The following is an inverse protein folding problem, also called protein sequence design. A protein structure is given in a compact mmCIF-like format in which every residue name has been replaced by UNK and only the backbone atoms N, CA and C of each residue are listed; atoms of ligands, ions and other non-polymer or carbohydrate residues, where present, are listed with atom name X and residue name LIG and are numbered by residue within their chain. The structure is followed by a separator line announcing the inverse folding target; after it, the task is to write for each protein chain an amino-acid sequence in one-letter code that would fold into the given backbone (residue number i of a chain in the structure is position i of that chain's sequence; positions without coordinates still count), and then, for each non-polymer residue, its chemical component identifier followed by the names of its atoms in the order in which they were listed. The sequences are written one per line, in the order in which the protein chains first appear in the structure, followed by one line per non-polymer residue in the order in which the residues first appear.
data_IF_637750062732
#
_entry.id   IF_637750062732
#
_cell.length_a   1.000
_cell.length_b   1.000
_cell.length_c   1.000
_cell.angle_alpha   90.00
_cell.angle_beta   90.00
_cell.angle_gamma   90.00
#
_symmetry.space_group_name_H-M   'P 1'
#
loop_
_entity.id
_entity.type
_entity.pdbx_description
1 polymer ?
#
# COMPACT_ATOMS: atom_id res chain seq x y z
N UNK A 1 6.73 13.09 0.30
CA UNK A 1 8.05 11.69 0.39
C UNK A 1 8.63 10.49 0.01
N UNK A 2 9.50 9.75 -0.89
CA UNK A 2 9.29 8.33 -1.33
C UNK A 2 9.25 7.66 -0.15
N UNK A 3 8.65 6.34 -0.89
CA UNK A 3 8.23 5.08 -0.09
C UNK A 3 8.63 3.60 -0.81
N UNK A 4 9.55 3.46 -0.52
CA UNK A 4 9.97 2.22 -2.02
C UNK A 4 8.88 0.71 -1.24
N UNK A 5 8.71 -0.33 -1.95
CA UNK A 5 7.80 -1.37 -1.95
C UNK A 5 8.25 -2.22 -2.23
N UNK A 6 8.35 -3.13 -1.14
CA UNK A 6 8.86 -4.80 -1.21
C UNK A 6 7.63 -5.29 -1.16
N UNK A 7 7.33 -6.68 -2.33
CA UNK A 7 6.24 -7.16 -2.35
C UNK A 7 7.19 -8.80 -2.08
N UNK A 8 6.60 -9.71 -1.03
CA UNK A 8 6.06 -10.92 -0.97
C UNK A 8 5.63 -11.93 -1.69
N UNK A 9 6.06 -12.91 -1.95
CA UNK A 9 5.75 -14.32 -2.27
C UNK A 9 6.35 -15.42 -2.89
N UNK A 10 5.79 -16.34 -2.36
CA UNK A 10 6.94 -17.61 -1.76
C UNK A 10 7.50 -17.51 -1.40
N UNK A 11 8.45 -16.33 -0.48
CA UNK A 11 9.02 -16.58 0.21
C UNK A 11 10.37 -15.28 0.10
N UNK A 12 10.14 -14.75 -1.18
CA UNK A 12 11.11 -13.89 -2.06
C UNK A 12 10.25 -12.56 -2.18
N UNK A 13 11.17 -11.90 -2.54
CA UNK A 13 10.95 -10.19 -3.06
C UNK A 13 10.64 -10.59 -4.39
N UNK A 14 9.43 -10.09 -4.47
CA UNK A 14 8.30 -10.02 -6.36
C UNK A 14 8.54 -8.71 -6.14
N UNK A 15 8.01 -8.54 -7.91
CA UNK A 15 7.30 -7.39 -8.24
C UNK A 15 6.30 -7.67 -9.54
N UNK A 16 4.80 -7.43 -9.27
CA UNK A 16 3.84 -7.54 -10.20
C UNK A 16 3.55 -6.66 -11.22
N UNK A 17 3.06 -6.87 -12.52
CA UNK A 17 2.54 -6.00 -13.32
C UNK A 17 1.23 -6.45 -13.30
N UNK A 18 0.46 -5.21 -12.36
CA UNK A 18 -1.31 -5.04 -12.57
C UNK A 18 -1.77 -6.50 -11.36
N UNK A 19 -0.41 -7.00 -10.47
CA UNK A 19 -1.11 -7.56 -9.39
C UNK A 19 -1.14 -8.92 -9.84
N UNK A 20 -0.69 -9.06 -11.49
CA UNK A 20 -1.01 -10.52 -12.00
C UNK A 20 0.34 -11.12 -11.93
N UNK A 21 0.85 -10.71 -13.28
CA UNK A 21 2.04 -10.94 -13.97
C UNK A 21 3.61 -10.54 -13.27
N UNK A 22 4.27 -11.53 -12.85
CA UNK A 22 5.30 -10.96 -12.58
C UNK A 22 6.48 -10.97 -13.02
N UNK A 23 6.96 -10.20 -12.87
CA UNK A 23 8.28 -9.28 -13.50
C UNK A 23 9.51 -9.49 -12.84
N UNK A 24 9.15 -9.76 -11.98
CA UNK A 24 11.00 -10.11 -11.21
C UNK A 24 10.62 -10.41 -9.70
N UNK A 25 11.47 -11.66 -9.64
CA UNK A 25 11.67 -12.12 -8.38
C UNK A 25 13.40 -11.93 -8.10
N UNK A 26 13.65 -12.22 -6.33
CA UNK A 26 14.68 -12.16 -6.03
C UNK A 26 14.83 -13.18 -5.04
N UNK A 27 15.75 -14.13 -4.00
CA UNK A 27 16.02 -14.35 -3.28
C UNK A 27 17.26 -13.68 -1.96
N UNK A 28 17.72 -12.23 -2.70
CA UNK A 28 18.28 -11.31 -2.05
C UNK A 28 17.76 -10.10 -1.45
N UNK A 29 17.28 -10.81 -0.36
CA UNK A 29 16.32 -9.75 0.66
C UNK A 29 17.20 -9.02 1.73
N UNK A 30 18.23 -9.29 1.63
CA UNK A 30 19.70 -8.10 2.60
C UNK A 30 19.96 -7.09 1.69
N UNK A 31 19.70 -7.79 0.23
CA UNK A 31 20.64 -6.61 -0.59
C UNK A 31 19.59 -5.82 -0.44
N UNK A 32 18.51 -5.65 -0.74
CA UNK A 32 16.94 -4.75 -0.53
C UNK A 32 16.67 -4.02 0.77
N UNK A 33 17.73 -4.56 1.67
CA UNK A 33 17.37 -4.74 3.34
C UNK A 33 18.59 -3.42 3.44
N UNK A 34 19.70 -3.75 2.82
CA UNK A 34 20.47 -2.67 2.68
C UNK A 34 20.73 -1.24 2.31
N UNK A 35 19.77 -1.99 0.78
CA UNK A 35 19.31 -0.52 -0.23
C UNK A 35 18.60 0.79 0.35
N UNK A 36 17.33 0.05 1.02
CA UNK A 36 16.06 0.78 1.96
C UNK A 36 16.00 1.23 3.29
N UNK A 37 17.36 0.96 3.79
CA UNK A 37 17.58 0.68 5.38
C UNK A 37 17.57 2.27 5.50
N UNK A 38 18.05 3.09 4.74
CA UNK A 38 17.80 5.03 5.01
C UNK A 38 16.63 5.39 4.80
N UNK A 39 15.65 4.69 3.75
CA UNK A 39 14.92 5.15 4.06
C UNK A 39 13.50 5.34 5.26
N UNK A 40 13.26 7.01 5.15
CA UNK A 40 12.41 6.51 6.67
C UNK A 40 11.28 5.93 6.69
N UNK A 41 10.54 5.72 6.31
CA UNK A 41 9.58 3.91 5.62
C UNK A 41 9.49 3.23 4.39
N UNK A 42 9.34 2.18 4.55
CA UNK A 42 9.35 0.75 3.29
C UNK A 42 7.79 0.50 3.90
N UNK A 43 7.19 0.19 2.11
CA UNK A 43 5.70 -0.46 2.30
C UNK A 43 6.49 -1.93 2.54
N UNK A 44 5.67 -2.86 2.69
CA UNK A 44 5.81 -4.18 2.88
C UNK A 44 4.40 -4.56 2.13
N UNK A 45 4.24 -5.66 1.14
CA UNK A 45 2.84 -6.33 0.81
C UNK A 45 3.26 -7.76 1.23
N UNK A 46 2.44 -8.71 2.13
CA UNK A 46 2.63 -10.12 1.87
C UNK A 46 1.82 -10.48 1.04
N UNK A 47 1.91 -11.16 -0.15
CA UNK A 47 1.18 -11.34 -1.33
C UNK A 47 0.39 -12.29 -1.24
N UNK A 48 1.05 -13.61 -0.54
CA UNK A 48 1.07 -15.23 0.47
C UNK A 48 -0.45 -14.98 1.02
N UNK A 49 -0.35 -13.99 1.65
CA UNK A 49 -1.70 -13.77 2.85
C UNK A 49 -3.03 -13.13 2.07
N UNK A 50 -2.05 -12.19 0.94
CA UNK A 50 -3.37 -11.61 0.85
C UNK A 50 -4.22 -12.48 -0.20
N UNK A 51 -3.54 -13.58 -0.88
CA UNK A 51 -4.34 -14.29 -1.82
C UNK A 51 -4.47 -15.39 -0.89
N UNK A 52 -4.19 -15.81 0.80
CA UNK A 52 -4.61 -16.88 0.93
C UNK A 52 -3.48 -18.62 0.67
N UNK A 53 -2.60 -18.18 0.09
CA UNK A 53 -1.83 -19.03 -0.50
C UNK A 53 -0.85 -19.39 0.64
N UNK A 54 -0.91 -18.77 1.85
CA UNK A 54 0.49 -18.83 2.93
C UNK A 54 0.29 -17.81 3.44
N UNK A 55 2.03 -17.60 4.25
CA UNK A 55 2.18 -16.04 5.11
C UNK A 55 3.75 -16.26 4.97
N UNK A 56 3.93 -15.19 4.63
CA UNK A 56 5.98 -14.79 4.52
C UNK A 56 5.78 -13.74 6.08
N UNK A 57 5.50 -14.41 6.96
CA UNK A 57 5.05 -13.07 8.47
C UNK A 57 6.88 -13.33 9.09
N UNK A 58 7.48 -14.63 9.04
CA UNK A 58 9.02 -14.75 9.25
C UNK A 58 10.07 -13.32 8.48
N UNK A 59 9.31 -13.28 7.25
CA UNK A 59 10.07 -12.28 6.21
C UNK A 59 9.83 -10.39 6.57
N UNK A 60 8.19 -10.38 6.81
CA UNK A 60 8.01 -9.19 7.85
C UNK A 60 8.83 -9.12 8.78
N UNK A 61 8.87 -9.83 9.70
CA UNK A 61 9.38 -10.03 10.82
C UNK A 61 10.75 -9.01 10.65
N UNK A 62 11.62 -9.84 9.66
CA UNK A 62 12.97 -9.59 9.68
C UNK A 62 13.17 -8.37 9.21
N UNK A 63 12.44 -7.95 8.58
CA UNK A 63 12.23 -6.71 7.88
C UNK A 63 12.05 -5.27 8.35
N UNK A 64 10.92 -5.51 9.64
CA UNK A 64 10.39 -5.08 10.40
C UNK A 64 11.53 -4.81 11.85
N UNK A 65 12.33 -5.46 11.54
CA UNK A 65 13.14 -5.33 13.35
C UNK A 65 14.59 -4.38 12.27
N UNK A 66 14.67 -3.97 11.29
CA UNK A 66 15.74 -3.49 10.38
C UNK A 66 15.41 -2.63 9.77
N UNK A 67 13.98 -1.70 9.57
CA UNK A 67 13.80 -0.70 8.68
C UNK A 67 12.35 -0.31 8.80
N UNK A 68 12.12 1.17 9.41
CA UNK A 68 10.54 1.37 9.68
C UNK A 68 9.53 0.86 8.69
N UNK A 69 8.56 -0.26 8.79
CA UNK A 69 8.37 -0.72 7.76
C UNK A 69 6.36 -0.19 8.11
N UNK A 70 5.81 0.14 7.38
CA UNK A 70 4.06 0.01 6.96
C UNK A 70 3.80 -1.58 6.16
N UNK A 71 3.13 -2.25 6.63
CA UNK A 71 2.55 -3.54 6.30
C UNK A 71 1.14 -3.86 5.91
N UNK A 72 1.26 -4.85 4.92
CA UNK A 72 -0.17 -4.88 4.15
C UNK A 72 -0.22 -6.33 3.61
N UNK A 73 -1.15 -6.94 2.92
CA UNK A 73 -1.69 -8.50 2.58
C UNK A 73 -2.25 -8.82 3.61
N UNK A 74 -3.44 -9.52 3.66
CA UNK A 74 -3.95 -10.60 4.34
C UNK A 74 -4.87 -10.18 5.38
N UNK A 75 -4.23 -8.80 5.98
CA UNK A 75 -5.03 -8.02 7.24
C UNK A 75 -7.13 -8.35 6.66
N UNK A 76 -7.68 -9.05 7.71
CA UNK A 76 -9.04 -9.32 7.72
C UNK A 76 -9.50 -9.02 9.14
N UNK A 77 -9.20 -9.20 10.03
CA UNK A 77 -9.19 -9.14 11.58
C UNK A 77 -8.20 -7.79 12.18
N UNK A 78 -9.00 -7.48 13.47
CA UNK A 78 -7.96 -6.55 14.61
C UNK A 78 -6.93 -7.64 14.93
N UNK A 79 -7.22 -8.87 14.93
CA UNK A 79 -6.01 -9.68 15.36
C UNK A 79 -4.97 -9.82 14.35
N UNK A 80 -5.43 -10.00 13.65
CA UNK A 80 -4.27 -9.87 11.86
C UNK A 80 -3.51 -8.68 11.92
N UNK A 81 -4.25 -7.37 11.95
CA UNK A 81 -3.60 -6.33 12.06
C UNK A 81 -2.58 -5.92 13.74
N UNK A 82 -3.06 -6.73 14.79
CA UNK A 82 -2.10 -6.83 16.19
C UNK A 82 -1.29 -7.17 15.85
N UNK A 83 -0.72 -8.49 15.39
CA UNK A 83 0.06 -9.29 14.82
C UNK A 83 1.31 -9.08 14.14
N UNK A 84 1.07 -7.71 12.91
CA UNK A 84 1.70 -6.82 12.52
C UNK A 84 2.21 -6.00 12.95
N UNK A 85 1.91 -5.22 14.13
CA UNK A 85 1.84 -4.29 14.94
C UNK A 85 3.13 -4.75 16.35
N UNK A 86 2.80 -6.18 16.63
CA UNK A 86 3.76 -6.48 17.71
C UNK A 86 4.85 -6.93 16.49
N UNK A 87 4.75 -7.45 15.52
CA UNK A 87 5.61 -8.02 14.48
C UNK A 87 6.49 -6.66 14.21
N UNK A 88 6.39 -5.72 14.97
CA UNK A 88 7.19 -4.58 14.42
C UNK A 88 6.67 -3.22 13.14
N UNK A 89 5.66 -3.94 12.88
CA UNK A 89 5.18 -2.54 11.87
C UNK A 89 4.72 -1.21 12.52
N UNK A 90 5.07 -0.22 11.82
CA UNK A 90 4.92 1.04 12.71
C UNK A 90 2.65 1.49 12.55
N UNK A 91 2.82 0.66 11.26
CA UNK A 91 1.56 0.96 10.61
C UNK A 91 1.20 -0.32 9.74
N UNK A 92 -0.01 -0.09 10.17
CA UNK A 92 -1.09 -1.56 8.87
C UNK A 92 -1.51 -1.28 7.83
N UNK A 93 -1.74 -1.86 6.92
CA UNK A 93 -2.52 -1.53 5.56
C UNK A 93 -3.32 -2.39 5.64
N UNK A 94 -4.80 -1.72 5.80
CA UNK A 94 -5.71 -2.39 5.73
C UNK A 94 -6.43 -2.40 4.07
N UNK A 95 -6.98 -3.10 3.13
CA UNK A 95 -7.87 -3.13 2.34
C UNK A 95 -8.92 -3.52 1.97
N UNK A 96 -9.18 -5.13 1.70
CA UNK A 96 -10.68 -5.50 1.54
C UNK A 96 -11.59 -5.71 2.62
N UNK A 97 -10.80 -5.93 4.01
CA UNK A 97 -11.54 -6.05 5.47
C UNK A 97 -12.38 -5.08 5.78
N UNK A 98 -12.25 -3.17 5.29
CA UNK A 98 -12.99 -2.30 5.06
C UNK A 98 -14.15 -1.71 4.25
N UNK A 99 -14.37 -3.37 3.41
CA UNK A 99 -15.52 -3.10 2.31
C UNK A 99 -15.99 -4.36 2.16
N UNK A 100 -17.24 -3.92 2.10
CA UNK A 100 -18.68 -5.28 1.37
C UNK A 100 -18.84 -4.77 0.45
N UNK A 101 -19.92 -5.78 -0.62
CA UNK A 101 -20.54 -4.88 -1.92
C UNK A 101 -21.25 -3.98 -1.85
N UNK A 102 -21.42 -3.33 -0.96
CA UNK A 102 -22.03 -1.73 -0.88
C UNK A 102 -20.93 -1.00 -0.98
N UNK A 103 -19.83 -1.28 -0.30
CA UNK A 103 -18.92 -0.47 -0.34
C UNK A 103 -18.18 -0.30 0.94
N UNK A 104 -17.73 1.25 1.55
CA UNK A 104 -17.01 0.99 2.73
C UNK A 104 -17.42 0.90 4.07
N UNK A 105 -16.46 0.19 4.75
CA UNK A 105 -17.38 -0.73 6.29
C UNK A 105 -16.92 -0.01 7.18
N UNK A 106 -17.49 1.42 7.60
CA UNK A 106 -17.29 2.31 8.71
C UNK A 106 -16.95 1.66 9.90
N UNK A 107 -18.12 0.76 9.92
CA UNK A 107 -18.45 0.45 11.63
C UNK A 107 -16.99 -0.93 11.69
N UNK A 108 -16.74 -1.70 10.76
CA UNK A 108 -15.35 -2.22 10.92
C UNK A 108 -14.12 -1.39 11.15
N UNK A 109 -13.68 -0.40 10.06
CA UNK A 109 -12.85 0.91 10.46
C UNK A 109 -12.41 1.41 11.98
N UNK A 110 -14.21 1.86 12.20
CA UNK A 110 -14.19 2.04 13.89
C UNK A 110 -13.85 0.85 14.71
N UNK A 111 -13.83 -0.02 14.72
CA UNK A 111 -13.76 -1.50 15.35
C UNK A 111 -12.22 -1.39 15.18
N UNK A 112 -11.59 -1.40 14.41
CA UNK A 112 -9.97 -1.74 14.16
C UNK A 112 -9.04 -0.42 14.67
N UNK A 113 -9.92 0.68 14.75
CA UNK A 113 -9.52 1.97 15.29
C UNK A 113 -9.66 2.40 16.81
N UNK A 114 -10.99 1.65 17.40
CA UNK A 114 -10.86 1.31 18.97
C UNK A 114 -9.38 0.87 19.43
N UNK A 115 -9.08 -0.53 18.75
CA UNK A 115 -8.64 -1.34 19.42
C UNK A 115 -7.29 -1.47 19.16
N UNK A 116 -6.32 -0.73 17.96
CA UNK A 116 -5.27 -0.38 17.41
C UNK A 116 -4.80 1.62 17.57
N UNK A 117 -5.98 2.35 17.58
CA UNK A 117 -5.67 3.61 17.46
C UNK A 117 -5.51 3.85 15.96
N UNK A 118 -6.42 5.54 15.37
CA UNK A 118 -6.43 5.69 13.85
C UNK A 118 -4.92 5.88 13.47
N UNK A 119 -4.04 6.20 14.41
CA UNK A 119 -2.50 6.26 13.76
C UNK A 119 -2.07 5.55 13.21
N UNK A 120 -2.16 3.96 13.33
CA UNK A 120 -1.60 2.92 13.48
C UNK A 120 -2.40 2.31 12.08
N UNK A 121 -3.32 2.44 11.75
CA UNK A 121 -4.50 2.33 10.75
C UNK A 121 -4.17 3.31 9.18
N UNK A 122 -3.30 2.48 7.67
CA UNK A 122 -3.96 3.05 6.38
C UNK A 122 -4.90 2.20 6.22
N UNK A 123 -5.85 3.17 5.13
CA UNK A 123 -6.76 2.33 4.43
C UNK A 123 -6.42 2.32 3.19
N UNK A 124 -6.35 1.10 2.34
CA UNK A 124 -6.16 1.17 0.69
C UNK A 124 -7.33 1.34 0.34
N UNK A 125 -7.49 1.94 -0.60
CA UNK A 125 -8.16 2.03 -1.67
C UNK A 125 -8.05 2.25 -3.30
N UNK A 126 -7.95 1.29 -3.44
CA UNK A 126 -7.78 0.71 -4.85
C UNK A 126 -8.92 0.94 -5.87
N UNK A 127 -8.54 1.89 -7.20
CA UNK A 127 -9.85 1.92 -7.93
C UNK A 127 -9.26 1.86 -9.21
N UNK A 128 -9.98 1.06 -10.08
CA UNK A 128 -10.19 0.73 -11.56
C UNK A 128 -11.39 1.20 -12.07
N UNK A 129 -10.40 1.93 -13.27
CA UNK A 129 -11.81 2.79 -14.61
C UNK A 129 -12.80 3.95 -13.38
N UNK A 130 -12.33 4.47 -12.00
CA UNK A 130 -13.06 5.07 -11.12
C UNK A 130 -13.75 4.37 -10.26
N UNK A 131 -14.03 2.93 -10.00
CA UNK A 131 -14.15 2.69 -9.31
C UNK A 131 -13.24 1.82 -8.01
N UNK A 132 -13.87 1.57 -6.70
CA UNK A 132 -12.77 1.15 -5.83
C UNK A 132 -13.15 -0.37 -6.61
N UNK A 133 -11.35 -1.00 -6.64
CA UNK A 133 -11.60 -2.28 -6.30
C UNK A 133 -11.32 -3.33 -5.19
N UNK A 134 -11.60 -4.51 -5.12
CA UNK A 134 -11.00 -5.37 -4.07
C UNK A 134 -10.92 -6.69 -4.40
N UNK A 135 -10.18 -7.49 -2.60
CA UNK A 135 -10.04 -8.97 -3.17
C UNK A 135 -9.06 -9.28 -4.39
N UNK A 136 -7.76 -8.25 -4.33
CA UNK A 136 -6.65 -8.80 -5.20
C UNK A 136 -6.99 -7.82 -6.74
N UNK A 137 -8.37 -7.28 -6.82
CA UNK A 137 -8.34 -5.87 -7.83
C UNK A 137 -9.63 -7.10 -8.48
N UNK A 138 -9.99 -8.21 -8.40
CA UNK A 138 -11.30 -8.73 -8.68
C UNK A 138 -12.69 -8.61 -8.49
N UNK A 139 -13.10 -7.71 -8.27
CA UNK A 139 -14.38 -7.28 -7.48
C UNK A 139 -13.96 -5.85 -7.57
N UNK A 140 -15.23 -5.32 -8.48
CA UNK A 140 -15.34 -3.72 -8.81
C UNK A 140 -16.90 -3.61 -7.58
N UNK A 141 -16.34 -2.25 -7.04
CA UNK A 141 -17.32 -1.81 -5.99
C UNK A 141 -18.22 -0.68 -6.64
N UNK A 142 -19.53 -0.72 -6.36
CA UNK A 142 -20.38 0.79 -6.61
C UNK A 142 -20.21 1.51 -6.23
N UNK A 143 -18.60 1.96 -5.68
CA UNK A 143 -18.37 3.26 -5.05
C UNK A 143 -17.18 3.88 -5.50
N UNK A 144 -16.98 5.12 -5.68
CA UNK A 144 -15.85 5.95 -6.19
C UNK A 144 -14.64 6.08 -4.93
N UNK A 145 -13.31 5.91 -5.06
CA UNK A 145 -12.13 6.40 -4.43
C UNK A 145 -12.92 7.76 -3.49
N UNK A 146 -13.52 8.63 -4.02
CA UNK A 146 -13.81 9.37 -3.28
C UNK A 146 -14.94 9.52 -1.89
N UNK A 147 -15.83 8.72 -2.66
CA UNK A 147 -16.39 8.42 -1.67
C UNK A 147 -15.97 7.47 -0.30
N UNK A 148 -15.23 6.30 -0.95
CA UNK A 148 -14.85 5.78 0.47
C UNK A 148 -13.38 6.45 0.79
N UNK A 149 -12.85 7.24 0.64
CA UNK A 149 -11.86 7.75 1.81
C UNK A 149 -12.66 8.75 2.37
N UNK A 150 -14.03 9.40 2.10
CA UNK A 150 -14.76 10.46 2.95
C UNK A 150 -15.46 9.76 3.81
N UNK A 151 -15.80 8.10 3.61
CA UNK A 151 -16.65 7.52 4.89
C UNK A 151 -15.47 6.86 5.46
N UNK A 152 -14.54 6.58 5.35
CA UNK A 152 -13.29 5.86 6.21
C UNK A 152 -12.60 7.16 6.90
N UNK A 153 -12.48 8.42 6.89
CA UNK A 153 -11.39 9.31 7.28
C UNK A 153 -11.55 9.17 8.59
N UNK A 154 -12.92 9.31 9.50
CA UNK A 154 -12.59 8.82 11.12
C UNK A 154 -12.22 8.21 11.73
N UNK A 155 -11.95 7.20 10.76
CA UNK A 155 -11.02 5.92 11.25
C UNK A 155 -9.52 5.45 11.38
N UNK A 156 -8.92 6.27 10.17
CA UNK A 156 -7.72 6.12 10.23
C UNK A 156 -6.94 7.15 9.90
N UNK A 157 -5.28 6.40 10.07
CA UNK A 157 -4.39 7.63 9.98
C UNK A 157 -4.03 8.01 8.59
N UNK A 158 -4.19 7.58 7.43
CA UNK A 158 -3.88 7.69 6.58
C UNK A 158 -4.78 7.09 5.31
N UNK A 159 -4.29 7.42 4.26
CA UNK A 159 -5.10 6.23 2.87
C UNK A 159 -3.81 6.19 2.06
N UNK A 160 -3.93 4.81 1.24
CA UNK A 160 -2.92 4.38 0.25
C UNK A 160 -3.48 4.28 -0.84
N UNK A 161 -3.71 5.52 -1.72
CA UNK A 161 -4.35 5.42 -2.94
C UNK A 161 -3.73 4.83 -4.46
N UNK A 162 -4.14 3.59 -4.91
CA UNK A 162 -3.53 2.55 -6.21
C UNK A 162 -4.10 2.64 -7.06
N UNK A 163 -3.97 3.58 -8.10
CA UNK A 163 -4.65 3.88 -9.47
C UNK A 163 -4.35 2.38 -10.28
N UNK A 164 -5.24 1.64 -10.00
CA UNK A 164 -4.82 0.45 -10.78
C UNK A 164 -4.72 0.35 -12.25
N UNK A 165 -5.27 1.02 -12.90
CA UNK A 165 -5.21 1.08 -14.38
C UNK A 165 -4.05 1.64 -14.69
N UNK A 166 -3.17 2.26 -14.02
CA UNK A 166 -1.52 2.40 -14.15
C UNK A 166 -0.15 1.73 -13.94
N UNK A 167 -1.06 0.90 -12.81
CA UNK A 167 -0.15 -0.42 -11.70
C UNK A 167 0.85 -0.90 -12.71
N UNK A 168 2.43 -0.93 -12.31
CA UNK A 168 3.34 -1.53 -12.93
C UNK A 168 3.50 -1.68 -14.42
N UNK A 169 2.81 -0.79 -15.07
CA UNK A 169 3.07 -0.10 -16.31
C UNK A 169 3.90 0.89 -16.52
N UNK A 170 4.16 1.32 -15.30
CA UNK A 170 5.30 2.88 -16.37
C UNK A 170 4.83 3.91 -16.57
N UNK A 171 3.67 3.59 -17.12
CA UNK A 171 3.29 4.92 -17.85
C UNK A 171 2.61 6.24 -17.53
N UNK A 172 3.16 6.15 -16.07
CA UNK A 172 2.69 7.64 -14.76
C UNK A 172 1.80 7.34 -14.47
N UNK A 173 1.26 8.26 -13.54
CA UNK A 173 0.17 8.13 -12.65
C UNK A 173 -0.67 8.63 -12.88
N UNK A 174 -2.24 8.99 -12.50
CA UNK A 174 -3.55 9.18 -12.66
C UNK A 174 -3.33 10.66 -11.41
N UNK A 175 -2.98 11.62 -12.23
CA UNK A 175 -2.67 13.27 -11.03
C UNK A 175 -3.77 13.62 -10.80
N UNK A 176 -4.90 13.33 -11.70
CA UNK A 176 -6.42 14.34 -11.05
C UNK A 176 -7.11 13.19 -10.65
N UNK A 177 -7.09 12.06 -10.34
CA UNK A 177 -7.29 10.92 -9.71
C UNK A 177 -7.48 10.94 -8.38
N UNK A 178 -5.83 11.28 -7.95
CA UNK A 178 -4.70 11.34 -7.03
C UNK A 178 -5.27 12.60 -6.28
N UNK A 179 -5.80 13.87 -6.72
CA UNK A 179 -6.22 15.34 -6.28
C UNK A 179 -7.22 14.93 -6.07
N UNK A 180 -8.03 14.45 -6.15
CA UNK A 180 -9.73 14.48 -6.39
C UNK A 180 -9.75 13.47 -5.08
N UNK A 181 -8.60 12.26 -4.75
CA UNK A 181 -8.67 11.80 -3.55
C UNK A 181 -8.21 12.96 -2.24
N UNK A 182 -6.93 13.87 -2.72
CA UNK A 182 -6.66 14.61 -1.63
C UNK A 182 -7.61 15.47 -0.94
N UNK A 183 -8.46 15.61 -2.08
CA UNK A 183 -9.68 17.16 -1.69
C UNK A 183 -10.71 16.60 -1.11
N UNK A 184 -10.93 14.98 -0.51
CA UNK A 184 -12.18 14.30 0.64
C UNK A 184 -11.58 13.48 1.30
N UNK A 185 -10.52 14.33 1.82
CA UNK A 185 -9.83 14.08 3.45
C UNK A 185 -8.78 14.67 3.74
N UNK A 186 -9.28 14.84 5.03
CA UNK A 186 -7.51 15.45 5.58
C UNK A 186 -6.74 15.04 5.91
N UNK A 187 -6.49 13.37 5.74
CA UNK A 187 -5.86 12.46 6.45
C UNK A 187 -4.36 12.32 5.44
N UNK A 188 -3.56 12.33 5.88
CA UNK A 188 -2.53 11.66 4.69
C UNK A 188 -2.94 10.99 3.60
N UNK A 189 -2.14 11.50 2.40
CA UNK A 189 -2.96 10.52 1.18
C UNK A 189 -0.84 10.24 0.63
N UNK A 190 -1.07 8.71 0.51
CA UNK A 190 -0.03 8.19 -0.22
C UNK A 190 -0.48 7.42 -1.13
N UNK A 191 0.07 8.02 -2.60
CA UNK A 191 0.17 7.53 -3.75
C UNK A 191 0.51 6.26 -4.50
N UNK A 192 0.05 5.53 -4.82
CA UNK A 192 0.83 4.37 -6.01
C UNK A 192 0.20 4.40 -7.44
N UNK A 193 0.63 3.52 -7.75
CA UNK A 193 0.24 2.85 -9.03
C UNK A 193 0.92 3.90 -10.74
N UNK A 194 1.91 2.98 -10.96
CA UNK A 194 2.52 3.90 -12.62
C UNK A 194 3.75 4.49 -12.51
N UNK A 195 3.97 5.17 -11.12
CA UNK A 195 4.90 5.81 -10.95
C UNK A 195 6.49 5.87 -12.04
N UNK A 196 6.88 6.57 -12.29
CA UNK A 196 7.99 6.60 -13.57
C UNK A 196 9.23 7.02 -13.28
N UNK A 197 9.10 8.20 -12.69
CA UNK A 197 9.81 9.05 -12.55
C UNK A 197 10.16 9.95 -11.61
N UNK A 198 11.71 10.50 -11.00
CA UNK A 198 11.64 11.08 -9.91
C UNK A 198 10.86 12.38 -10.29
N UNK A 199 10.57 12.96 -11.23
CA UNK A 199 9.85 14.50 -11.87
C UNK A 199 8.41 14.10 -10.90
N UNK A 200 7.99 12.92 -11.27
CA UNK A 200 6.68 12.54 -10.48
C UNK A 200 6.55 12.50 -9.65
N UNK A 201 7.05 11.70 -8.60
CA UNK A 201 7.30 11.87 -6.83
C UNK A 201 7.92 13.21 -6.72
N UNK A 202 8.24 14.15 -7.07
CA UNK A 202 8.63 15.63 -6.86
C UNK A 202 7.13 16.47 -6.89
N UNK A 203 7.13 16.18 -8.34
CA UNK A 203 5.15 16.94 -8.34
C UNK A 203 4.23 16.31 -7.07
N UNK A 204 3.85 15.08 -6.55
CA UNK A 204 3.54 14.49 -5.90
C UNK A 204 3.92 15.38 -4.22
N UNK A 205 5.21 14.80 -4.22
CA UNK A 205 5.72 15.81 -2.75
C UNK A 205 5.81 17.34 -2.52
N UNK A 206 5.48 18.02 -3.93
CA UNK A 206 4.97 19.28 -3.79
C UNK A 206 3.54 19.49 -3.41
N UNK A 207 2.62 18.65 -3.78
CA UNK A 207 1.19 18.73 -2.86
C UNK A 207 1.05 18.23 -1.95
N UNK A 208 2.23 17.42 -1.31
CA UNK A 208 1.97 16.71 0.19
C UNK A 208 1.57 15.41 0.22
N UNK A 209 1.73 14.71 -0.79
CA UNK A 209 1.42 13.65 -0.95
C UNK A 209 2.77 12.68 -0.78
N UNK A 210 2.61 11.47 -0.20
CA UNK A 210 3.64 10.65 -0.04
C UNK A 210 3.45 9.59 -1.27
N UNK A 211 4.31 8.98 -1.78
CA UNK A 211 4.64 8.43 -3.19
C UNK A 211 5.30 7.05 -3.13
N UNK A 212 4.25 5.36 -2.88
CA UNK A 212 4.98 4.73 -3.16
C UNK A 212 5.56 4.01 -4.34
N UNK A 213 6.72 3.89 -4.20
CA UNK A 213 7.25 3.44 -5.49
C UNK A 213 7.98 1.88 -5.53
N UNK A 214 7.65 1.00 -6.30
CA UNK A 214 7.65 -0.09 -6.66
C UNK A 214 8.59 -0.50 -7.81
N UNK A 215 8.41 -0.83 -9.10
CA UNK A 215 8.74 -1.46 -10.22
C UNK A 215 9.81 -0.48 -10.94
N UNK A 216 9.71 0.96 -10.87
CA UNK A 216 11.02 2.37 -11.08
C UNK A 216 12.24 1.97 -10.56
N UNK A 217 11.86 1.96 -8.88
CA UNK A 217 13.11 1.11 -8.34
C UNK A 217 14.00 -0.28 -8.81
N UNK A 218 12.83 -0.99 -9.15
CA UNK A 218 13.93 -2.60 -9.24
C UNK A 218 14.49 -2.81 -10.71
N UNK A 219 13.39 -1.46 -11.63
CA UNK A 219 14.01 -1.27 -13.21
C UNK A 219 15.64 -0.33 -13.12
N UNK A 220 15.45 0.16 -12.11
CA UNK A 220 16.80 1.39 -12.30
C UNK A 220 16.23 2.56 -12.42
N UNK A 221 14.85 3.13 -12.61
CA UNK A 221 14.67 4.38 -13.09
C UNK A 221 15.18 5.29 -12.21
N UNK A 222 14.28 5.09 -10.69
CA UNK A 222 14.64 5.67 -9.77
C UNK A 222 15.39 5.22 -8.88
N UNK A 223 16.52 5.70 -8.47
CA UNK A 223 17.64 5.29 -7.82
C UNK A 223 17.30 6.38 -6.32
N UNK A 224 17.55 5.83 -5.12
CA UNK A 224 17.14 6.64 -3.81
C UNK A 224 18.79 7.04 -3.64
N UNK A 225 18.04 8.29 -2.77
CA UNK A 225 19.74 9.12 -2.52
C UNK A 225 20.46 8.27 -1.62
N UNK A 226 21.61 8.57 -2.17
CA UNK A 226 22.51 8.05 -0.99
C UNK A 226 23.11 8.54 0.13
#
# INVERSE_FOLDING_TARGET
MLIPSIDLQGGRVVQLEQGARQVFATDDLEGWIKRFSTCPLVQVIDLDAAMRLGSNVGLVRRLCARMPCQVGGGVRTVDDARALLVAGARRVIVGSAFFDERGPRADVAAAFAEALGDESLVAAVDSRSGRVVVRGWTQALPVTAVEAVAALEPHVGAFLYTHVDTEGLLGGTNMEAIRAVQHATRRPVIAAGGIRSVAEVDALDAMGIDTVVGMAIYRGLIQLGS
#
